data_IF_584502491932
#
_entry.id   IF_584502491932
#
_cell.length_a   1.000
_cell.length_b   1.000
_cell.length_c   1.000
_cell.angle_alpha   90.00
_cell.angle_beta   90.00
_cell.angle_gamma   90.00
#
_symmetry.space_group_name_H-M   'P 1'
#
loop_
_entity.id
_entity.type
_entity.pdbx_description
1 polymer ?
#
# COMPACT_ATOMS: atom_id res chain seq x y z
N UNK A 1 9.82 6.43 -15.71
CA UNK A 1 10.40 5.20 -16.41
C UNK A 1 10.99 4.29 -15.33
N UNK A 2 10.99 3.33 -14.47
CA UNK A 2 11.52 2.44 -12.89
C UNK A 2 12.78 2.09 -13.50
N UNK A 3 13.59 2.44 -13.17
CA UNK A 3 14.84 1.91 -13.13
C UNK A 3 14.70 0.51 -11.87
N UNK A 4 14.88 -0.35 -12.22
CA UNK A 4 14.52 -1.49 -10.93
C UNK A 4 15.64 -1.76 -11.22
N UNK A 5 16.80 -1.46 -10.09
CA UNK A 5 18.17 -2.18 -9.67
C UNK A 5 17.97 -3.85 -9.07
N UNK A 6 18.60 -4.50 -10.00
CA UNK A 6 19.33 -5.79 -9.59
C UNK A 6 18.66 -5.83 -8.22
N UNK A 7 17.22 -6.85 -8.55
CA UNK A 7 16.76 -7.84 -7.26
C UNK A 7 18.16 -8.91 -7.63
N UNK A 8 18.10 -9.16 -6.34
CA UNK A 8 18.58 -11.49 -6.22
C UNK A 8 17.45 -12.05 -6.84
N UNK A 9 18.00 -13.28 -7.34
CA UNK A 9 17.25 -13.80 -8.38
C UNK A 9 16.42 -15.02 -7.51
N UNK A 10 14.92 -14.35 -6.74
CA UNK A 10 14.62 -15.46 -5.95
C UNK A 10 13.47 -15.85 -7.35
N UNK A 11 13.26 -17.47 -6.97
CA UNK A 11 12.60 -18.17 -8.09
C UNK A 11 10.90 -17.94 -7.37
N UNK A 12 10.04 -17.16 -8.41
CA UNK A 12 8.41 -17.16 -7.82
C UNK A 12 7.91 -18.52 -8.72
N UNK A 13 7.26 -18.85 -7.91
CA UNK A 13 6.04 -20.06 -8.81
C UNK A 13 5.22 -19.22 -10.15
N UNK A 14 5.26 -19.77 -11.03
CA UNK A 14 4.59 -19.37 -11.77
C UNK A 14 3.37 -19.48 -11.79
N UNK A 15 2.58 -20.39 -11.13
CA UNK A 15 1.09 -20.39 -11.01
C UNK A 15 0.84 -19.51 -9.91
N UNK A 16 1.12 -18.94 -8.94
CA UNK A 16 0.32 -18.04 -8.07
C UNK A 16 1.19 -16.74 -8.11
N UNK A 17 2.36 -16.95 -8.20
CA UNK A 17 3.47 -15.49 -8.60
C UNK A 17 3.48 -15.06 -6.43
N UNK A 18 2.61 -15.64 -5.74
CA UNK A 18 2.92 -15.75 -4.38
C UNK A 18 3.57 -16.44 -3.30
N UNK A 19 4.42 -17.20 -3.74
CA UNK A 19 5.07 -17.76 -3.53
C UNK A 19 6.53 -17.57 -3.54
N UNK A 20 7.26 -17.16 -3.21
CA UNK A 20 8.60 -16.87 -3.04
C UNK A 20 9.70 -17.79 -2.58
N UNK A 21 10.85 -18.87 -3.28
CA UNK A 21 11.48 -19.55 -2.84
C UNK A 21 13.27 -19.17 -3.32
N UNK A 22 14.14 -19.25 -2.67
CA UNK A 22 15.28 -19.24 -2.76
C UNK A 22 16.18 -20.02 -3.71
N UNK A 23 15.35 -21.23 -3.83
CA UNK A 23 15.66 -21.99 -5.04
C UNK A 23 14.53 -23.14 -5.69
N UNK A 24 14.72 -23.74 -6.93
CA UNK A 24 13.54 -24.56 -7.95
C UNK A 24 13.37 -26.03 -6.23
N UNK A 25 14.40 -26.31 -5.92
CA UNK A 25 14.46 -27.11 -5.01
C UNK A 25 13.65 -27.15 -3.72
N UNK A 26 13.24 -25.83 -3.58
CA UNK A 26 12.58 -25.31 -1.74
C UNK A 26 11.23 -25.23 -2.24
N UNK A 27 11.61 -24.81 -3.57
CA UNK A 27 9.59 -24.61 -4.18
C UNK A 27 8.99 -25.74 -4.57
N UNK A 28 10.22 -27.28 -5.13
CA UNK A 28 9.05 -28.56 -5.12
C UNK A 28 9.16 -28.97 -3.73
N UNK A 29 9.45 -28.90 -2.70
CA UNK A 29 9.61 -29.68 -1.51
C UNK A 29 8.18 -29.04 -0.98
N UNK A 30 8.42 -27.44 -1.13
CA UNK A 30 6.55 -26.97 -0.67
C UNK A 30 5.67 -27.29 -1.36
N UNK A 31 5.45 -27.51 -2.41
CA UNK A 31 4.46 -27.70 -3.75
C UNK A 31 3.45 -28.91 -3.02
N UNK A 32 3.57 -29.59 -2.27
CA UNK A 32 2.54 -30.02 -2.31
C UNK A 32 1.59 -29.37 -1.04
N UNK A 33 2.16 -29.11 -0.31
CA UNK A 33 1.19 -28.01 0.83
C UNK A 33 0.64 -26.81 0.11
N UNK A 34 1.47 -26.11 -0.81
CA UNK A 34 1.30 -24.64 -1.23
C UNK A 34 0.37 -25.32 -2.59
N UNK A 35 0.04 -26.09 -3.36
CA UNK A 35 -0.85 -27.21 -4.32
C UNK A 35 -2.13 -26.76 -4.01
N UNK A 36 -2.42 -27.10 -2.48
CA UNK A 36 -3.75 -26.89 -1.96
C UNK A 36 -3.86 -25.04 -1.98
N UNK A 37 -3.20 -24.10 -1.26
CA UNK A 37 -3.48 -23.03 -1.43
C UNK A 37 -2.89 -22.11 -2.49
N UNK A 38 -2.54 -22.46 -3.49
CA UNK A 38 -1.77 -22.51 -4.72
C UNK A 38 -3.64 -22.04 -6.10
N UNK A 39 -4.44 -23.20 -5.76
CA UNK A 39 -5.65 -23.13 -6.57
C UNK A 39 -6.46 -21.61 -5.90
N UNK A 40 -6.89 -21.29 -7.30
CA UNK A 40 -8.62 -20.50 -7.07
C UNK A 40 -8.29 -19.18 -6.00
N UNK A 41 -7.55 -18.00 -6.45
CA UNK A 41 -7.41 -16.76 -6.30
C UNK A 41 -7.89 -16.36 -8.17
N UNK A 42 -9.20 -16.56 -8.22
CA UNK A 42 -9.80 -15.88 -9.48
C UNK A 42 -9.68 -14.81 -10.34
N UNK A 43 -9.80 -14.10 -9.57
CA UNK A 43 -9.38 -12.49 -10.02
C UNK A 43 -7.84 -12.47 -9.94
N UNK A 44 -7.37 -11.93 -11.43
CA UNK A 44 -5.98 -11.27 -11.44
C UNK A 44 -5.52 -10.26 -11.05
N UNK A 45 -6.75 -9.47 -11.02
CA UNK A 45 -6.10 -8.36 -10.11
C UNK A 45 -5.55 -8.42 -8.77
N UNK A 46 -6.29 -9.37 -7.49
CA UNK A 46 -5.14 -9.06 -6.48
C UNK A 46 -3.91 -9.79 -7.22
N UNK A 47 -3.88 -10.88 -8.14
CA UNK A 47 -2.08 -11.11 -8.31
C UNK A 47 -1.16 -10.06 -9.23
N UNK A 48 -2.00 -8.96 -9.20
CA UNK A 48 -1.55 -7.52 -10.16
C UNK A 48 -1.22 -6.99 -8.93
N UNK A 49 -2.22 -6.77 -8.07
CA UNK A 49 -1.31 -6.07 -6.52
C UNK A 49 -0.95 -6.75 -5.46
N UNK A 50 -0.90 -7.87 -5.30
CA UNK A 50 0.15 -8.37 -4.45
C UNK A 50 1.82 -8.37 -5.44
N UNK A 51 1.41 -8.63 -6.69
CA UNK A 51 2.65 -8.24 -6.98
C UNK A 51 3.39 -7.23 -6.87
N UNK A 52 2.86 -5.92 -7.00
CA UNK A 52 2.98 -4.74 -6.82
C UNK A 52 3.30 -4.80 -5.16
N UNK A 53 2.88 -4.72 -4.51
CA UNK A 53 3.13 -4.85 -2.60
C UNK A 53 4.46 -5.79 -2.54
N UNK A 54 4.49 -7.21 -3.42
CA UNK A 54 5.99 -7.82 -3.49
C UNK A 54 6.77 -7.04 -3.99
N UNK A 55 7.01 -5.68 -4.48
CA UNK A 55 8.37 -5.17 -4.79
C UNK A 55 8.56 -4.02 -3.47
N UNK A 56 10.06 -4.68 -3.28
CA UNK A 56 10.40 -3.97 -2.20
C UNK A 56 10.34 -2.16 -1.95
N UNK A 57 10.85 -1.29 -2.90
CA UNK A 57 10.60 -0.30 -3.50
C UNK A 57 9.45 0.37 -3.18
N UNK A 58 8.36 -0.14 -4.16
CA UNK A 58 7.02 0.62 -4.27
C UNK A 58 6.73 0.24 -3.09
N UNK A 59 6.74 -0.73 -2.68
CA UNK A 59 6.29 -1.08 -1.05
C UNK A 59 6.96 0.20 0.03
N UNK A 60 8.14 0.43 -0.15
CA UNK A 60 8.67 1.65 0.83
C UNK A 60 8.32 3.07 0.62
N UNK A 61 7.60 2.99 -0.84
CA UNK A 61 7.53 4.19 -1.17
C UNK A 61 5.95 4.20 -0.73
N UNK A 62 5.25 3.42 -0.87
CA UNK A 62 3.63 2.70 -0.28
C UNK A 62 3.62 3.19 1.04
N UNK A 63 4.39 2.64 1.69
CA UNK A 63 4.48 2.79 3.79
C UNK A 63 4.96 4.01 3.66
N UNK A 64 5.89 5.32 2.70
CA UNK A 64 6.57 6.14 3.49
C UNK A 64 5.15 7.42 2.84
N UNK A 65 4.18 7.02 1.67
CA UNK A 65 3.22 7.90 1.54
C UNK A 65 2.35 7.83 2.86
N UNK A 66 1.73 6.33 3.24
CA UNK A 66 0.78 6.20 4.24
C UNK A 66 1.78 6.97 5.83
N UNK A 67 2.83 6.83 6.22
CA UNK A 67 3.13 7.43 7.55
C UNK A 67 3.47 8.96 7.39
N UNK A 68 3.62 9.73 5.91
CA UNK A 68 3.20 10.95 6.27
C UNK A 68 2.02 11.12 6.07
N UNK A 69 1.07 10.82 5.61
CA UNK A 69 -1.09 10.71 5.41
C UNK A 69 -1.08 10.87 6.48
N UNK A 70 -0.61 9.52 7.72
CA UNK A 70 -1.26 9.35 8.74
C UNK A 70 -0.51 10.22 9.88
N UNK A 71 0.60 10.47 9.28
CA UNK A 71 1.53 11.63 10.16
C UNK A 71 2.21 11.10 11.26
N UNK A 72 2.80 9.44 11.15
CA UNK A 72 2.63 8.24 11.53
C UNK A 72 4.54 8.81 12.84
N UNK A 73 5.44 9.43 11.61
CA UNK A 73 6.73 9.62 12.04
C UNK A 73 7.03 10.69 13.73
N UNK A 74 5.52 11.61 13.37
CA UNK A 74 5.17 12.13 14.39
C UNK A 74 5.43 12.23 15.90
N UNK A 75 4.07 10.99 15.65
CA UNK A 75 3.87 9.64 16.62
C UNK A 75 4.98 9.31 17.66
N UNK A 76 6.12 8.84 16.31
CA UNK A 76 7.01 7.89 17.09
C UNK A 76 7.87 8.41 17.58
N UNK A 77 7.97 9.84 17.92
CA UNK A 77 9.64 10.50 18.06
C UNK A 77 9.42 11.43 19.44
N UNK A 78 8.09 11.79 20.07
CA UNK A 78 8.14 12.83 21.05
C UNK A 78 6.81 12.15 22.39
N UNK A 79 7.32 12.25 23.93
CA UNK A 79 6.23 12.76 24.46
C UNK A 79 6.33 14.36 24.55
N UNK A 80 5.16 14.82 24.33
CA UNK A 80 4.76 16.29 24.06
C UNK A 80 6.01 17.31 24.22
N UNK A 81 6.10 17.95 23.62
CA UNK A 81 7.32 19.37 23.45
C UNK A 81 6.35 20.00 24.43
N UNK A 82 7.70 20.36 26.05
CA UNK A 82 7.54 21.47 27.03
C UNK A 82 6.67 22.57 26.10
N UNK A 83 5.51 23.32 26.16
CA UNK A 83 5.18 24.55 25.69
C UNK A 83 5.56 25.30 26.31
N UNK A 84 6.09 25.99 24.75
CA UNK A 84 7.05 27.52 25.55
C UNK A 84 5.65 28.06 24.26
N UNK A 85 5.39 29.22 25.07
CA UNK A 85 4.53 30.33 24.86
C UNK A 85 5.70 31.50 24.73
N UNK A 86 5.35 32.77 24.15
CA UNK A 86 6.13 34.22 23.82
C UNK A 86 6.94 33.56 21.84
N UNK A 87 7.09 34.14 21.13
CA UNK A 87 6.46 35.21 20.77
C UNK A 87 6.29 34.80 19.48
N UNK A 88 5.40 36.23 18.55
CA UNK A 88 4.86 37.09 17.47
C UNK A 88 3.96 36.07 17.02
N UNK A 89 2.61 36.92 16.69
CA UNK A 89 1.33 37.68 16.13
C UNK A 89 1.28 38.08 14.66
N UNK A 90 0.48 37.69 14.12
CA UNK A 90 -0.44 37.82 13.06
C UNK A 90 -1.12 36.35 12.15
N UNK A 91 0.28 35.96 11.65
CA UNK A 91 -0.02 35.06 10.52
C UNK A 91 -0.67 33.56 11.35
N UNK A 92 -0.31 33.38 12.94
CA UNK A 92 -1.03 32.34 14.07
C UNK A 92 -2.51 32.22 14.04
N UNK A 93 -3.15 33.16 13.41
CA UNK A 93 -4.30 33.07 14.03
C UNK A 93 -5.01 31.56 12.74
N UNK A 94 -4.31 31.97 11.70
CA UNK A 94 -4.90 30.89 10.46
C UNK A 94 -4.02 29.94 10.25
N UNK A 95 -2.62 29.88 10.31
CA UNK A 95 -1.80 28.73 11.12
C UNK A 95 -2.61 27.96 12.25
N UNK A 96 -2.80 28.86 13.67
CA UNK A 96 -3.39 28.10 14.66
C UNK A 96 -4.77 27.37 14.81
N UNK A 97 -5.53 28.21 13.20
CA UNK A 97 -6.84 27.19 13.06
C UNK A 97 -6.60 25.93 12.25
N UNK A 98 -5.97 26.06 11.45
CA UNK A 98 -5.77 24.50 10.27
C UNK A 98 -4.22 23.73 11.43
N UNK A 99 -3.82 23.75 12.52
CA UNK A 99 -3.12 23.45 13.51
C UNK A 99 -4.15 22.87 14.61
N UNK A 100 -5.41 23.17 14.63
CA UNK A 100 -6.35 23.09 15.39
C UNK A 100 -7.02 22.26 15.09
N UNK A 101 -7.61 22.30 13.60
CA UNK A 101 -8.48 21.73 13.10
C UNK A 101 -7.52 19.99 13.00
N UNK A 102 -6.31 20.44 12.13
CA UNK A 102 -5.24 19.15 12.15
C UNK A 102 -5.44 18.05 13.24
N UNK A 103 -5.43 18.72 14.55
CA UNK A 103 -5.16 18.33 15.97
C UNK A 103 -6.23 17.59 16.36
N UNK A 104 -7.84 18.27 16.16
CA UNK A 104 -8.99 18.12 16.19
C UNK A 104 -9.29 16.65 15.63
N UNK A 105 -8.99 16.39 14.15
CA UNK A 105 -8.89 15.40 13.26
C UNK A 105 -7.87 14.83 13.46
N UNK A 106 -7.18 14.56 14.51
CA UNK A 106 -5.78 13.48 14.53
C UNK A 106 -6.66 12.48 15.88
N UNK A 107 -6.31 11.14 14.95
CA UNK A 107 -6.97 10.43 16.10
C UNK A 107 -5.78 10.10 17.37
N UNK A 108 -6.23 10.39 18.51
CA UNK A 108 -5.31 10.44 19.67
C UNK A 108 -4.35 9.40 19.53
N UNK A 109 -2.59 10.08 19.53
CA UNK A 109 -1.85 9.58 19.21
C UNK A 109 -1.41 8.42 20.28
N UNK A 110 -1.59 8.38 21.39
CA UNK A 110 -1.54 7.21 21.92
C UNK A 110 -1.84 5.53 21.91
N UNK A 111 -3.53 5.92 20.54
CA UNK A 111 -3.46 4.24 20.55
C UNK A 111 -3.92 3.93 19.20
N UNK A 112 -3.46 3.56 18.38
CA UNK A 112 -2.94 3.16 17.23
C UNK A 112 -2.89 1.38 17.12
N UNK A 113 -2.73 1.16 18.59
CA UNK A 113 -2.97 -0.53 18.42
C UNK A 113 -4.70 -0.94 18.75
N UNK A 114 -5.25 0.51 19.27
CA UNK A 114 -7.28 -0.02 19.11
C UNK A 114 -8.09 0.36 18.21
N UNK A 115 -7.47 1.52 17.26
CA UNK A 115 -8.62 1.40 15.98
C UNK A 115 -7.51 1.42 14.51
N UNK A 116 -7.67 0.46 13.37
CA UNK A 116 -6.89 0.51 12.19
C UNK A 116 -6.73 2.15 11.74
N UNK A 117 -5.52 2.52 11.05
CA UNK A 117 -5.84 3.20 9.90
C UNK A 117 -5.77 2.61 9.08
N UNK A 118 -7.05 3.43 8.19
CA UNK A 118 -7.69 3.10 7.09
C UNK A 118 -7.25 4.05 5.35
N UNK A 119 -6.87 3.34 4.51
CA UNK A 119 -6.46 4.32 3.51
C UNK A 119 -6.75 3.79 1.91
N UNK A 120 -7.81 4.77 1.14
CA UNK A 120 -8.32 4.58 -0.09
C UNK A 120 -7.03 4.75 -0.86
N UNK A 121 -6.72 3.84 -2.00
CA UNK A 121 -5.55 4.21 -3.17
C UNK A 121 -6.60 3.88 -4.19
N UNK A 122 -6.97 4.71 -5.31
CA UNK A 122 -7.64 4.79 -6.31
C UNK A 122 -6.26 4.38 -7.56
N UNK A 123 -6.85 3.35 -8.54
CA UNK A 123 -5.53 2.62 -9.19
C UNK A 123 -6.56 2.79 -10.42
N UNK A 124 -5.21 3.27 -11.27
CA UNK A 124 -5.76 3.17 -12.71
C UNK A 124 -5.07 2.49 -13.44
N UNK A 125 -5.39 1.89 -14.68
CA UNK A 125 -4.32 1.09 -15.91
C UNK A 125 -4.03 2.46 -16.75
N UNK A 126 -3.14 2.03 -17.66
CA UNK A 126 -3.24 3.02 -18.59
C UNK A 126 -4.42 2.16 -19.89
N UNK A 127 -5.21 2.78 -20.73
CA UNK A 127 -6.05 2.48 -21.32
C UNK A 127 -5.69 1.42 -22.39
N UNK A 128 -4.08 1.75 -22.96
CA UNK A 128 -3.77 0.42 -24.01
C UNK A 128 -3.27 -1.08 -23.39
N UNK A 129 -3.48 -0.53 -22.12
CA UNK A 129 -2.52 -1.66 -21.05
C UNK A 129 -4.14 -2.76 -20.42
N UNK A 130 -5.09 -1.77 -20.71
CA UNK A 130 -6.04 -2.72 -20.42
C UNK A 130 -6.77 -4.02 -20.70
N UNK A 131 -6.58 -3.84 -22.49
CA UNK A 131 -6.59 -5.10 -23.30
C UNK A 131 -5.49 -6.46 -22.54
N UNK A 132 -4.29 -6.04 -22.06
CA UNK A 132 -3.31 -6.77 -21.69
C UNK A 132 -3.40 -7.36 -20.83
N UNK A 133 -4.02 -6.65 -19.91
CA UNK A 133 -4.40 -6.52 -18.48
C UNK A 133 -5.59 -7.47 -18.60
N UNK A 134 -7.12 -7.51 -19.49
CA UNK A 134 -7.92 -8.44 -19.23
C UNK A 134 -7.64 -10.04 -20.23
N UNK A 135 -6.55 -9.79 -20.79
CA UNK A 135 -6.40 -11.25 -21.34
C UNK A 135 -5.57 -11.96 -20.37
N UNK A 136 -4.64 -11.15 -19.36
CA UNK A 136 -3.58 -12.12 -18.44
C UNK A 136 -5.25 -11.86 -17.43
N UNK A 137 -6.25 -11.69 -17.33
CA UNK A 137 -6.97 -11.37 -16.07
C UNK A 137 -8.35 -13.06 -16.82
N UNK A 138 -8.25 -12.64 -17.91
CA UNK A 138 -9.09 -13.95 -18.63
C UNK A 138 -8.50 -14.97 -18.65
N UNK A 139 -7.32 -15.56 -18.49
CA UNK A 139 -6.47 -16.41 -18.83
C UNK A 139 -5.79 -16.93 -19.74
N UNK A 140 -6.57 -15.62 -21.37
CA UNK A 140 -6.01 -15.78 -22.62
C UNK A 140 -4.70 -15.08 -22.77
N UNK A 141 -3.75 -15.10 -21.97
CA UNK A 141 -2.35 -15.07 -21.85
C UNK A 141 -1.48 -16.57 -21.89
N UNK A 142 -0.71 -16.77 -22.67
CA UNK A 142 0.34 -17.68 -22.38
C UNK A 142 1.54 -17.09 -21.49
N UNK A 143 2.12 -18.65 -21.14
CA UNK A 143 3.41 -18.07 -19.77
C UNK A 143 4.35 -17.21 -20.56
N UNK A 144 4.58 -17.69 -22.17
CA UNK A 144 5.82 -16.78 -23.16
C UNK A 144 5.14 -15.47 -23.09
N UNK A 145 3.95 -15.01 -23.53
CA UNK A 145 3.46 -13.91 -23.54
C UNK A 145 3.46 -13.21 -22.16
N UNK A 146 3.46 -13.50 -21.17
CA UNK A 146 3.34 -13.25 -19.94
C UNK A 146 4.29 -12.26 -19.32
N UNK A 147 5.55 -12.74 -19.92
CA UNK A 147 6.92 -12.32 -19.72
C UNK A 147 6.69 -11.28 -20.94
N UNK A 148 6.34 -10.74 -21.96
CA UNK A 148 5.95 -9.73 -22.89
C UNK A 148 5.59 -8.45 -22.97
N UNK A 149 4.44 -8.97 -21.72
CA UNK A 149 3.50 -7.75 -21.41
C UNK A 149 3.85 -6.61 -20.69
N UNK A 150 4.33 -5.47 -20.77
CA UNK A 150 4.99 -5.00 -20.07
C UNK A 150 3.32 -3.85 -19.98
N UNK A 151 2.64 -3.62 -18.56
CA UNK A 151 2.03 -2.81 -18.16
C UNK A 151 2.03 -1.50 -17.18
N UNK A 152 1.62 -0.53 -17.31
CA UNK A 152 1.65 0.49 -15.97
C UNK A 152 0.54 0.51 -15.40
N UNK A 153 0.85 0.37 -13.76
CA UNK A 153 -0.05 0.70 -12.94
C UNK A 153 -0.11 1.78 -12.21
N UNK A 154 -0.92 2.82 -12.30
CA UNK A 154 -0.95 4.20 -11.22
C UNK A 154 -1.86 4.47 -10.52
N UNK A 155 -0.97 4.48 -9.33
CA UNK A 155 -1.74 5.28 -8.47
C UNK A 155 -2.35 6.92 -8.00
N UNK A 156 -3.82 6.70 -8.82
CA UNK A 156 -4.13 7.82 -8.96
C UNK A 156 -3.92 9.08 -7.36
N UNK A 157 -4.84 8.62 -6.47
CA UNK A 157 -5.73 9.12 -5.49
C UNK A 157 -5.20 8.42 -4.57
N UNK A 158 -4.24 9.21 -3.04
CA UNK A 158 -4.07 8.26 -2.09
C UNK A 158 -4.88 8.96 -0.59
N UNK A 159 -6.18 8.78 -0.40
CA UNK A 159 -6.67 9.83 0.87
C UNK A 159 -6.81 8.65 2.12
N UNK A 160 -7.46 9.25 3.13
CA UNK A 160 -7.71 8.29 4.63
C UNK A 160 -9.01 8.68 4.57
N UNK A 161 -9.35 6.70 4.56
CA UNK A 161 -10.99 6.43 4.36
C UNK A 161 -11.41 6.21 6.02
N UNK A 162 -12.74 6.45 6.14
CA UNK A 162 -13.48 6.46 7.58
C UNK A 162 -13.78 5.26 7.52
N UNK A 163 -13.53 4.71 8.82
CA UNK A 163 -14.31 3.44 9.27
C UNK A 163 -15.72 3.90 9.44
N UNK A 164 -16.11 4.71 8.85
CA UNK A 164 -18.15 5.40 9.43
C UNK A 164 -19.04 4.85 8.16
N UNK A 165 -18.38 4.76 6.98
CA UNK A 165 -19.13 4.97 5.91
C UNK A 165 -19.52 3.37 5.85
N UNK A 166 -21.08 3.19 6.07
CA UNK A 166 -21.59 2.18 6.21
C UNK A 166 -21.51 1.53 4.53
N UNK A 167 -21.58 0.28 4.23
CA UNK A 167 -21.95 0.64 2.59
C UNK A 167 -23.14 0.53 2.18
N UNK A 168 -23.00 1.95 1.48
CA UNK A 168 -24.21 2.26 -0.10
C UNK A 168 -25.19 1.23 0.82
N UNK A 169 -26.33 1.69 0.81
CA UNK A 169 -27.93 0.79 1.56
C UNK A 169 -27.50 -0.05 -0.04
N UNK A 170 -28.02 -1.53 0.33
CA UNK A 170 -28.29 -2.33 -1.11
C UNK A 170 -29.76 -2.17 -1.59
N UNK A 171 -30.34 -0.88 -1.53
CA UNK A 171 -31.30 -1.32 -2.26
C UNK A 171 -31.53 -0.30 -3.90
N UNK A 172 -30.37 -0.41 -4.73
CA UNK A 172 -30.30 0.02 -5.95
C UNK A 172 -29.72 -0.50 -7.09
N UNK A 173 -28.85 -1.79 -6.58
CA UNK A 173 -28.15 -2.77 -8.15
C UNK A 173 -28.82 -3.94 -8.07
N UNK A 174 -29.76 -4.31 -9.28
CA UNK A 174 -30.40 -5.62 -9.28
C UNK A 174 -29.40 -7.05 -10.05
N UNK A 175 -28.17 -6.68 -10.13
CA UNK A 175 -26.62 -6.80 -10.65
C UNK A 175 -26.09 -7.85 -9.47
N UNK A 176 -26.10 -9.39 -9.71
CA UNK A 176 -25.66 -10.37 -8.88
C UNK A 176 -24.06 -9.42 -8.32
N UNK A 177 -23.62 -8.90 -7.06
CA UNK A 177 -22.36 -8.58 -6.20
C UNK A 177 -21.90 -10.16 -6.52
N UNK A 178 -20.32 -9.54 -7.42
CA UNK A 178 -19.58 -10.38 -6.19
C UNK A 178 -19.69 -11.04 -5.02
N UNK A 179 -19.95 -12.23 -4.69
CA UNK A 179 -19.76 -12.78 -3.02
C UNK A 179 -17.87 -12.65 -2.46
N UNK A 180 -17.96 -11.41 -2.70
CA UNK A 180 -16.86 -10.93 -1.64
C UNK A 180 -17.19 -11.66 -0.30
N UNK A 181 -16.56 -12.87 0.00
CA UNK A 181 -16.59 -13.52 1.15
C UNK A 181 -15.74 -13.54 2.22
N UNK A 182 -14.97 -12.65 2.01
CA UNK A 182 -13.51 -11.67 2.80
C UNK A 182 -14.23 -11.31 4.06
N UNK A 183 -13.36 -12.03 5.10
CA UNK A 183 -13.85 -11.59 6.37
C UNK A 183 -13.85 -9.65 6.32
N UNK A 184 -14.49 -9.53 7.41
CA UNK A 184 -14.68 -7.96 7.92
C UNK A 184 -13.23 -7.36 7.58
N UNK A 185 -12.90 -5.75 7.50
CA UNK A 185 -11.83 -5.31 7.40
C UNK A 185 -11.20 -5.42 8.88
N UNK A 186 -12.25 -5.12 9.82
CA UNK A 186 -11.90 -5.53 11.26
C UNK A 186 -11.07 -6.59 11.40
N UNK A 187 -11.33 -7.96 11.32
CA UNK A 187 -10.97 -9.31 11.42
C UNK A 187 -9.53 -9.28 10.59
N UNK A 188 -9.78 -8.79 9.24
CA UNK A 188 -7.86 -8.81 8.61
C UNK A 188 -7.34 -8.09 9.18
N UNK A 189 -7.39 -6.85 9.92
CA UNK A 189 -6.47 -5.85 10.88
C UNK A 189 -6.32 -6.74 12.22
N UNK A 190 -7.31 -7.23 13.21
CA UNK A 190 -7.17 -7.72 13.98
C UNK A 190 -6.38 -9.56 13.94
N UNK A 191 -6.21 -9.64 12.81
CA UNK A 191 -5.28 -10.69 12.36
C UNK A 191 -3.78 -11.03 12.35
N UNK A 192 -3.89 -9.75 11.59
CA UNK A 192 -2.82 -8.79 10.86
C UNK A 192 -1.88 -8.66 12.50
N UNK A 193 -2.51 -8.22 13.24
CA UNK A 193 -1.83 -7.58 14.59
C UNK A 193 -1.80 -8.67 16.03
N UNK A 194 -2.34 -9.78 15.59
CA UNK A 194 -2.12 -11.10 16.48
C UNK A 194 -0.21 -11.94 16.02
N UNK A 195 -0.99 -11.72 14.32
CA UNK A 195 0.48 -12.02 13.36
C UNK A 195 1.81 -11.15 14.12
N UNK A 196 1.80 -9.85 14.15
CA UNK A 196 2.75 -9.32 14.90
C UNK A 196 2.93 -9.41 16.13
N UNK A 197 2.51 -9.14 16.94
CA UNK A 197 2.69 -9.38 18.61
C UNK A 197 2.86 -10.81 19.12
N UNK A 198 2.78 -11.89 17.86
CA UNK A 198 3.60 -13.24 17.89
C UNK A 198 4.76 -13.12 17.52
N UNK A 199 5.65 -12.22 16.58
CA UNK A 199 6.98 -12.27 16.29
C UNK A 199 7.60 -11.16 16.95
N UNK A 200 8.10 -11.50 18.03
CA UNK A 200 8.97 -10.46 19.05
C UNK A 200 10.24 -10.20 18.02
N UNK A 201 10.30 -10.47 17.18
CA UNK A 201 11.42 -9.68 16.09
C UNK A 201 10.96 -8.43 14.93
N UNK A 202 9.55 -8.59 14.92
CA UNK A 202 8.60 -7.04 14.20
C UNK A 202 8.66 -6.29 15.77
N UNK A 203 9.43 -5.10 14.97
CA UNK A 203 8.82 -4.41 16.27
C UNK A 203 7.54 -3.82 16.28
N UNK A 204 6.63 -3.14 17.22
CA UNK A 204 5.38 -2.59 17.03
C UNK A 204 5.05 -1.87 16.14
N UNK A 205 5.13 -2.23 14.88
CA UNK A 205 4.66 -1.45 13.79
C UNK A 205 3.49 -0.91 13.50
N UNK A 206 2.86 0.36 13.30
CA UNK A 206 1.32 0.59 13.01
C UNK A 206 1.17 -0.59 11.51
N UNK A 207 0.38 -0.95 11.41
CA UNK A 207 -1.06 -1.37 10.67
C UNK A 207 -1.79 -0.44 10.05
N UNK A 208 -1.93 -0.28 8.55
CA UNK A 208 -2.83 0.56 7.52
C UNK A 208 -3.16 -0.86 6.94
N UNK A 209 -4.59 -0.65 6.78
CA UNK A 209 -5.93 -1.16 5.76
C UNK A 209 -5.69 -0.29 4.40
N UNK A 210 -5.33 -0.73 3.39
CA UNK A 210 -5.60 0.02 2.53
C UNK A 210 -5.99 -0.65 1.42
N UNK A 211 -6.93 -0.03 0.92
CA UNK A 211 -8.02 -0.56 0.02
C UNK A 211 -7.83 0.02 -1.51
N UNK A 212 -7.24 -0.84 -2.10
CA UNK A 212 -7.29 -0.27 -3.61
C UNK A 212 -8.36 -0.60 -4.21
N UNK A 213 -9.01 0.71 -4.82
CA UNK A 213 -9.92 0.85 -5.93
C UNK A 213 -9.86 1.10 -7.61
N UNK A 214 -10.64 -0.03 -8.17
CA UNK A 214 -10.54 0.52 -9.54
C UNK A 214 -12.02 0.52 -10.15
N UNK A 215 -11.77 1.84 -10.02
CA UNK A 215 -13.23 2.57 -10.65
C UNK A 215 -14.33 1.91 -12.01
N UNK A 216 -13.34 1.29 -12.56
CA UNK A 216 -13.83 1.11 -14.06
C UNK A 216 -14.71 -0.48 -13.85
N UNK A 217 -13.67 -1.64 -12.67
CA UNK A 217 -14.26 -2.75 -12.58
C UNK A 217 -14.86 -2.46 -11.41
N UNK A 218 -15.42 -2.06 -10.62
CA UNK A 218 -16.22 -1.55 -9.53
C UNK A 218 -16.03 -2.98 -8.31
N UNK A 219 -14.71 -3.01 -7.99
CA UNK A 219 -13.71 -4.10 -7.09
C UNK A 219 -12.84 -2.87 -6.37
N UNK A 220 -13.26 -3.54 -4.83
CA UNK A 220 -12.26 -2.89 -4.01
C UNK A 220 -11.64 -3.91 -2.91
N UNK A 221 -10.36 -4.09 -3.19
CA UNK A 221 -8.94 -4.53 -2.98
C UNK A 221 -8.55 -4.60 -1.31
N UNK A 222 -8.94 -5.29 -0.32
CA UNK A 222 -8.27 -4.33 1.09
C UNK A 222 -7.28 -5.25 1.46
N UNK A 223 -6.05 -4.24 1.80
CA UNK A 223 -4.57 -5.04 1.79
C UNK A 223 -3.97 -4.48 3.51
N UNK A 224 -3.31 -5.48 3.85
CA UNK A 224 -2.62 -5.31 4.76
C UNK A 224 -1.62 -4.84 4.99
N UNK A 225 -1.06 -3.22 5.29
CA UNK A 225 0.57 -2.58 4.63
C UNK A 225 0.69 -2.25 6.24
N UNK A 226 2.24 -3.25 6.93
CA UNK A 226 2.33 -2.96 7.96
C UNK A 226 3.64 -1.82 7.29
N UNK A 227 3.43 -0.52 8.51
CA UNK A 227 4.34 0.82 8.55
C UNK A 227 5.28 0.53 9.03
N UNK A 228 6.87 0.29 8.60
CA UNK A 228 8.07 -0.51 9.09
C UNK A 228 8.55 0.80 9.08
N UNK A 229 9.81 0.57 9.75
CA UNK A 229 11.00 1.49 10.40
C UNK A 229 11.29 2.14 9.55
N UNK A 230 11.65 1.58 7.81
CA UNK A 230 12.43 2.14 7.21
C UNK A 230 11.73 3.38 6.78
N UNK A 231 10.52 3.44 6.36
CA UNK A 231 9.69 4.16 5.94
C UNK A 231 9.11 5.11 7.00
N UNK A 232 9.15 5.09 8.43
CA UNK A 232 9.17 5.98 9.37
C UNK A 232 10.57 6.95 9.31
N UNK A 233 11.71 6.18 9.37
CA UNK A 233 13.05 7.14 9.27
C UNK A 233 12.94 7.95 8.13
N UNK A 234 12.74 7.05 6.89
CA UNK A 234 12.46 8.49 5.72
C UNK A 234 11.44 9.95 6.17
N UNK A 235 10.59 9.34 6.30
CA UNK A 235 9.88 10.30 6.65
C UNK A 235 10.26 10.89 8.05
N UNK A 236 11.07 10.90 8.98
CA UNK A 236 11.25 11.70 10.11
C UNK A 236 12.97 12.62 9.80
N UNK A 237 13.42 12.48 8.51
CA UNK A 237 15.03 12.91 8.42
C UNK A 237 14.62 13.95 6.95
N UNK A 238 13.04 13.96 6.74
CA UNK A 238 12.36 14.41 5.58
C UNK A 238 13.34 13.67 4.38
N UNK A 239 13.62 13.10 4.46
CA UNK A 239 14.42 12.55 3.06
C UNK A 239 13.46 12.19 1.73
N UNK A 240 13.52 13.13 0.97
CA UNK A 240 12.56 13.38 -0.11
C UNK A 240 13.72 11.74 -1.15
N UNK A 241 12.97 11.78 -2.32
CA UNK A 241 13.19 10.97 -3.13
C UNK A 241 14.04 11.42 -4.63
N UNK A 242 14.93 10.74 -4.49
CA UNK A 242 16.19 10.83 -5.79
C UNK A 242 15.23 10.30 -6.86
N UNK A 243 15.21 10.84 -8.27
CA UNK A 243 15.30 10.80 -9.48
C UNK A 243 15.95 10.97 -10.35
N UNK A 244 16.34 9.98 -11.12
CA UNK A 244 17.52 10.20 -12.20
C UNK A 244 16.95 10.11 -13.59
N UNK A 245 16.75 10.70 -14.53
CA UNK A 245 16.14 10.83 -15.47
C UNK A 245 16.52 9.60 -16.37
N UNK A 246 15.42 8.85 -17.04
CA UNK A 246 15.63 7.80 -17.90
C UNK A 246 15.93 8.28 -19.08
N UNK A 247 15.73 9.61 -19.37
CA UNK A 247 15.89 9.92 -20.93
C UNK A 247 17.11 10.99 -20.60
N UNK A 248 17.87 11.49 -19.77
CA UNK A 248 19.48 12.21 -19.59
C UNK A 248 20.07 11.47 -18.08
N UNK A 249 20.68 9.94 -18.68
CA UNK A 249 21.35 9.68 -17.41
C UNK A 249 22.18 10.20 -16.47
N UNK A 250 22.66 10.08 -15.45
CA UNK A 250 23.28 10.49 -14.27
C UNK A 250 22.42 12.87 -14.33
N UNK A 251 21.22 12.88 -14.51
CA UNK A 251 20.47 14.64 -14.70
C UNK A 251 19.81 13.61 -13.57
N UNK A 252 20.15 14.45 -11.95
CA UNK A 252 19.52 13.46 -10.89
C UNK A 252 18.77 15.08 -10.28
N UNK A 253 17.50 14.98 -9.63
CA UNK A 253 17.19 16.15 -8.62
C UNK A 253 16.26 15.00 -7.69
N UNK A 254 16.81 16.02 -6.44
CA UNK A 254 15.74 15.86 -4.94
C UNK A 254 14.39 15.89 -5.17
N UNK A 255 13.87 15.59 -5.33
CA UNK A 255 11.96 15.93 -4.96
C UNK A 255 12.25 15.45 -3.79
N UNK A 256 11.20 16.57 -2.92
CA UNK A 256 10.78 16.84 -1.48
C UNK A 256 9.75 15.76 -1.04
N UNK A 257 9.78 15.11 -0.02
CA UNK A 257 9.28 14.25 0.35
C UNK A 257 7.62 14.52 0.87
N UNK A 258 6.73 13.91 -0.34
CA UNK A 258 5.45 14.28 0.08
C UNK A 258 4.74 13.37 -0.31
N UNK A 259 3.37 13.30 -0.34
CA UNK A 259 2.08 11.83 -0.52
C UNK A 259 2.07 11.68 -1.51
N UNK A 260 2.23 13.00 -3.04
CA UNK A 260 2.03 12.22 -4.21
C UNK A 260 3.21 11.91 -5.12
N UNK A 261 4.08 12.40 -4.27
CA UNK A 261 5.62 12.41 -4.74
C UNK A 261 6.11 10.85 -5.08
N UNK A 262 5.67 9.85 -3.65
CA UNK A 262 5.63 8.83 -3.45
C UNK A 262 4.93 7.83 -4.18
N UNK A 263 3.95 8.10 -5.29
CA UNK A 263 3.19 7.84 -5.85
C UNK A 263 3.25 7.60 -7.15
N UNK A 264 3.94 8.66 -7.33
CA UNK A 264 4.60 9.07 -8.91
C UNK A 264 5.66 7.81 -8.83
#
# INVERSE_FOLDING_TARGET
MFVVHKAELFVRNFACKMAMYCSRECQKKDWPGHKQSCKEETSPIPRLLSGFMANPVLNLDLQTALAIMFNIATMATNPPPPFRPEDEVDQKAEAKAYQLALEAARPNPGNWDEVPFIAKCTVDLEPCDYNDVNRVLSGDVTDAECSTIQGRLYLRDLCPSEFSAPPISPASISGSRPPYQGKTRLELWRNAKTFRDQNPNQSKYPICLLDFVIPDANQLLTFVVPILSPAIVCVQEGRGCMFESAMMPGLRWDVPLSVDLCLQ
#
